data_IF_260017589097
#
_entry.id   IF_260017589097
#
_cell.length_a   1.000
_cell.length_b   1.000
_cell.length_c   1.000
_cell.angle_alpha   90.00
_cell.angle_beta   90.00
_cell.angle_gamma   90.00
#
_symmetry.space_group_name_H-M   'P 1'
#
loop_
_entity.id
_entity.type
_entity.pdbx_description
1 polymer ?
#
# COMPACT_ATOMS: atom_id res chain seq x y z
N UNK A 1 49.43 54.98 77.60
CA UNK A 1 48.03 55.19 78.11
C UNK A 1 47.26 55.75 77.17
N UNK A 2 45.85 55.42 77.14
CA UNK A 2 44.72 56.22 76.32
C UNK A 2 44.74 57.07 74.96
N UNK A 3 43.78 56.64 74.63
CA UNK A 3 42.77 57.59 73.40
C UNK A 3 43.68 58.26 72.32
N UNK A 4 42.51 58.25 71.28
CA UNK A 4 42.45 58.29 69.81
C UNK A 4 41.88 57.84 68.85
N UNK A 5 40.52 57.65 69.24
CA UNK A 5 39.33 57.58 68.31
C UNK A 5 39.30 58.21 66.95
N UNK A 6 39.52 57.42 66.28
CA UNK A 6 39.74 57.95 64.56
C UNK A 6 38.55 56.66 63.63
N UNK A 7 37.24 57.16 63.33
CA UNK A 7 36.78 56.12 62.05
C UNK A 7 37.87 56.71 60.53
N UNK A 8 37.03 55.34 60.04
CA UNK A 8 36.33 55.78 58.73
C UNK A 8 35.97 54.96 57.55
N UNK A 9 34.48 55.93 57.54
CA UNK A 9 34.51 55.04 55.76
C UNK A 9 33.29 54.02 55.63
N UNK A 10 32.02 54.26 56.09
CA UNK A 10 30.62 53.22 55.30
C UNK A 10 30.19 54.13 54.11
N UNK A 11 31.23 54.17 53.18
CA UNK A 11 30.56 54.25 52.05
C UNK A 11 30.04 52.56 51.70
N UNK A 12 28.23 52.62 51.19
CA UNK A 12 28.08 51.83 50.52
C UNK A 12 26.61 52.31 49.96
N UNK A 13 26.55 53.08 48.80
CA UNK A 13 25.07 53.10 48.19
C UNK A 13 24.13 51.86 48.15
N UNK A 14 22.90 51.96 48.56
CA UNK A 14 21.39 51.69 47.86
C UNK A 14 20.53 52.09 48.00
N UNK A 15 20.30 52.52 46.59
CA UNK A 15 18.74 52.84 46.01
C UNK A 15 17.74 52.55 46.72
N UNK A 16 16.59 52.74 46.99
CA UNK A 16 15.25 52.56 47.81
C UNK A 16 14.16 52.05 47.07
N UNK A 17 14.43 51.50 45.24
CA UNK A 17 13.38 51.39 44.20
C UNK A 17 13.58 49.88 43.54
N UNK A 18 12.98 48.75 44.60
CA UNK A 18 13.02 47.73 43.61
C UNK A 18 11.99 46.45 44.65
N UNK A 19 11.36 47.02 45.12
CA UNK A 19 10.52 45.90 46.34
C UNK A 19 8.97 45.67 46.00
N UNK A 20 8.73 47.00 45.15
CA UNK A 20 7.29 47.52 44.87
C UNK A 20 6.72 46.79 43.90
N UNK A 21 6.92 46.24 42.85
CA UNK A 21 6.01 45.59 41.76
C UNK A 21 6.12 43.68 41.29
N UNK A 22 6.48 43.39 42.34
CA UNK A 22 6.40 41.76 42.15
C UNK A 22 5.13 40.93 43.35
N UNK A 23 4.21 41.78 43.93
CA UNK A 23 3.31 41.25 44.61
C UNK A 23 2.38 40.50 43.69
N UNK A 24 1.74 41.24 42.84
CA UNK A 24 0.48 40.82 42.28
C UNK A 24 0.72 39.58 41.06
N UNK A 25 1.63 39.65 40.63
CA UNK A 25 2.07 38.30 39.79
C UNK A 25 1.91 37.14 40.32
N UNK A 26 2.60 36.96 41.63
CA UNK A 26 2.78 35.35 42.17
C UNK A 26 1.27 35.10 42.56
N UNK A 27 0.51 36.24 42.54
CA UNK A 27 -1.10 35.94 43.43
C UNK A 27 -1.92 35.47 42.22
N UNK A 28 -1.62 36.11 40.97
CA UNK A 28 -2.11 35.86 39.71
C UNK A 28 -1.64 33.98 39.60
N UNK A 29 -0.28 33.65 39.53
CA UNK A 29 -0.09 32.58 39.14
C UNK A 29 -0.58 31.34 40.36
N UNK A 30 -0.99 32.06 40.83
CA UNK A 30 -1.57 30.72 42.18
C UNK A 30 -3.10 30.45 42.00
N UNK A 31 -3.96 31.16 40.85
CA UNK A 31 -5.43 31.49 40.77
C UNK A 31 -5.35 30.44 39.18
N UNK A 32 -4.40 30.14 38.70
CA UNK A 32 -3.92 29.08 37.14
C UNK A 32 -4.48 27.94 38.02
N UNK A 33 -5.66 26.79 38.41
CA UNK A 33 -5.78 25.82 38.23
C UNK A 33 -5.76 25.34 36.91
N UNK A 34 -4.21 24.42 37.07
CA UNK A 34 -4.18 23.50 35.71
C UNK A 34 -5.38 23.20 35.42
N UNK A 35 -5.43 23.47 33.79
CA UNK A 35 -6.89 22.23 33.58
C UNK A 35 -6.83 21.15 33.53
N UNK A 36 -7.62 20.60 33.42
CA UNK A 36 -7.42 19.01 33.73
C UNK A 36 -6.85 18.30 32.84
N UNK A 37 -5.72 17.49 32.63
CA UNK A 37 -4.45 17.20 32.46
C UNK A 37 -5.22 16.32 31.34
N UNK A 38 -5.43 16.71 29.96
CA UNK A 38 -6.10 15.81 29.01
C UNK A 38 -5.31 14.48 28.41
N UNK A 39 -4.13 14.57 29.30
CA UNK A 39 -3.63 13.13 29.08
C UNK A 39 -3.99 12.13 30.37
N UNK A 40 -4.50 12.51 31.51
CA UNK A 40 -5.18 11.91 33.08
C UNK A 40 -6.82 12.18 32.89
N UNK A 41 -7.38 12.16 31.77
CA UNK A 41 -8.38 11.77 31.60
C UNK A 41 -8.68 10.49 30.62
N UNK A 42 -8.27 9.40 31.52
CA UNK A 42 -7.42 8.37 31.19
C UNK A 42 -8.63 7.87 30.72
N UNK A 43 -8.70 6.96 29.44
CA UNK A 43 -9.92 6.56 28.32
C UNK A 43 -9.73 5.32 29.42
N UNK A 44 -10.58 4.63 29.75
CA UNK A 44 -11.29 3.52 30.86
C UNK A 44 -9.67 2.50 30.14
N UNK A 45 -8.92 1.86 30.78
CA UNK A 45 -8.27 0.78 30.49
C UNK A 45 -8.60 0.09 29.56
N UNK A 46 -9.93 -0.73 30.13
CA UNK A 46 -10.71 -1.92 29.69
C UNK A 46 -10.73 -1.27 27.87
N UNK A 47 -11.25 -0.06 27.84
CA UNK A 47 -11.62 0.18 26.52
C UNK A 47 -10.29 0.20 25.74
N UNK A 48 -9.27 1.10 26.74
CA UNK A 48 -7.76 0.98 25.84
C UNK A 48 -7.67 -0.61 25.15
N UNK A 49 -7.65 -1.46 26.12
CA UNK A 49 -7.84 -3.03 25.61
C UNK A 49 -8.63 -3.42 24.87
N UNK A 50 -10.17 -2.94 24.27
CA UNK A 50 -11.03 -3.70 23.35
C UNK A 50 -10.36 -2.65 22.22
N UNK A 51 -10.47 -1.82 22.52
CA UNK A 51 -9.54 -0.78 21.23
C UNK A 51 -8.56 -1.62 20.53
N UNK A 52 -7.29 -1.76 21.49
CA UNK A 52 -5.90 -2.61 20.94
C UNK A 52 -6.82 -4.00 20.22
N UNK A 53 -7.86 -4.75 20.67
CA UNK A 53 -7.71 -6.13 20.72
C UNK A 53 -8.63 -5.94 18.70
N UNK A 54 -9.46 -4.81 19.03
CA UNK A 54 -9.94 -4.27 17.52
C UNK A 54 -8.81 -3.96 16.78
N UNK A 55 -8.19 -3.07 16.88
CA UNK A 55 -7.02 -2.79 15.91
C UNK A 55 -6.25 -4.25 15.46
N UNK A 56 -6.10 -4.87 16.42
CA UNK A 56 -5.39 -6.38 16.31
C UNK A 56 -6.15 -7.42 15.58
N UNK A 57 -6.94 -7.34 15.41
CA UNK A 57 -8.53 -8.13 14.99
C UNK A 57 -8.49 -7.51 13.70
N UNK A 58 -8.24 -6.21 13.18
CA UNK A 58 -8.54 -5.84 12.01
C UNK A 58 -7.39 -6.12 10.81
N UNK A 59 -5.75 -5.75 12.08
CA UNK A 59 -4.84 -5.81 11.01
C UNK A 59 -4.76 -7.45 11.00
N UNK A 60 -5.24 -8.17 11.77
CA UNK A 60 -5.18 -9.59 11.07
C UNK A 60 -5.91 -10.20 10.25
N UNK A 61 -6.94 -9.69 9.96
CA UNK A 61 -7.87 -9.65 9.10
C UNK A 61 -7.40 -9.14 7.86
N UNK A 62 -7.11 -8.54 7.93
CA UNK A 62 -6.19 -7.78 6.51
C UNK A 62 -4.93 -7.88 5.91
N UNK A 63 -4.18 -8.50 6.86
CA UNK A 63 -2.94 -10.18 6.99
C UNK A 63 -3.74 -10.82 6.41
N UNK A 64 -3.99 -11.53 6.66
CA UNK A 64 -5.37 -12.76 5.89
C UNK A 64 -5.95 -12.63 4.76
N UNK A 65 -6.23 -11.71 4.08
CA UNK A 65 -6.54 -11.23 2.69
C UNK A 65 -5.94 -11.08 1.86
N UNK A 66 -4.55 -10.30 2.70
CA UNK A 66 -3.54 -9.79 1.87
C UNK A 66 -3.09 -11.55 1.08
N UNK A 67 -2.59 -12.57 2.18
CA UNK A 67 -1.77 -13.48 2.15
C UNK A 67 -3.02 -14.51 1.59
N UNK A 68 -4.15 -14.39 1.53
CA UNK A 68 -5.06 -15.18 0.28
C UNK A 68 -4.88 -14.39 -0.83
N UNK A 69 -4.71 -12.86 -1.38
CA UNK A 69 -4.43 -13.02 -2.57
C UNK A 69 -2.76 -13.08 -3.25
N UNK A 70 -1.89 -12.82 -2.04
CA UNK A 70 -0.51 -13.90 -2.32
C UNK A 70 -0.52 -15.21 -2.89
N UNK A 71 -1.24 -16.05 -2.47
CA UNK A 71 -1.38 -17.60 -2.32
C UNK A 71 -2.00 -17.45 -3.61
N UNK A 72 -3.26 -17.14 -4.28
CA UNK A 72 -3.81 -17.51 -5.06
C UNK A 72 -2.59 -16.84 -6.45
N UNK A 73 -2.13 -16.02 -6.15
CA UNK A 73 -0.95 -15.46 -7.13
C UNK A 73 0.38 -16.40 -7.18
N UNK A 74 0.70 -16.99 -6.09
CA UNK A 74 1.53 -17.45 -6.45
C UNK A 74 1.01 -19.06 -6.58
N UNK A 75 0.20 -19.64 -6.53
CA UNK A 75 -0.28 -20.74 -7.06
C UNK A 75 -0.98 -20.50 -8.82
N UNK A 76 -0.82 -19.45 -9.02
CA UNK A 76 -1.38 -19.22 -10.52
C UNK A 76 0.33 -19.00 -10.93
N UNK A 77 1.47 -19.05 -10.60
CA UNK A 77 2.81 -19.04 -11.23
C UNK A 77 3.10 -19.93 -11.06
N UNK A 78 2.65 -21.14 -9.99
CA UNK A 78 3.25 -22.49 -10.08
C UNK A 78 2.70 -23.18 -11.33
N UNK A 79 1.37 -22.73 -12.29
CA UNK A 79 1.07 -23.56 -13.06
C UNK A 79 2.02 -23.65 -14.02
N UNK A 80 2.79 -22.57 -14.38
CA UNK A 80 3.50 -22.54 -15.20
C UNK A 80 5.24 -23.55 -15.11
N UNK A 81 4.97 -24.20 -13.65
CA UNK A 81 6.11 -24.99 -13.86
C UNK A 81 6.06 -26.15 -13.82
N UNK A 82 7.21 -26.69 -14.71
CA UNK A 82 6.55 -27.57 -15.45
C UNK A 82 7.27 -27.75 -16.95
N UNK A 83 7.01 -29.24 -17.74
CA UNK A 83 7.21 -28.84 -19.09
C UNK A 83 7.08 -27.13 -19.97
N UNK A 84 8.54 -26.95 -20.38
CA UNK A 84 8.58 -26.45 -21.49
C UNK A 84 8.12 -26.77 -22.92
N UNK A 85 7.76 -27.49 -23.03
CA UNK A 85 6.63 -28.04 -24.25
C UNK A 85 5.54 -27.36 -23.99
N UNK A 86 4.86 -27.95 -23.26
CA UNK A 86 3.43 -27.90 -22.73
C UNK A 86 3.01 -26.32 -22.46
N UNK A 87 4.28 -25.28 -22.43
CA UNK A 87 3.99 -23.69 -21.63
C UNK A 87 2.42 -23.65 -22.09
N UNK A 88 2.91 -22.97 -23.77
CA UNK A 88 1.99 -22.49 -24.12
C UNK A 88 0.28 -22.94 -24.58
N UNK A 89 0.13 -24.33 -24.40
CA UNK A 89 -0.86 -24.90 -23.88
C UNK A 89 -1.75 -24.52 -22.51
N UNK A 90 -1.08 -24.68 -21.49
CA UNK A 90 -0.78 -24.72 -19.90
C UNK A 90 -1.24 -23.11 -20.01
N UNK A 91 -0.41 -21.94 -20.58
CA UNK A 91 -0.74 -20.54 -20.72
C UNK A 91 -2.60 -20.19 -20.91
N UNK A 92 -2.67 -20.95 -22.38
CA UNK A 92 -3.95 -20.87 -23.13
C UNK A 92 -4.78 -21.62 -22.19
N UNK A 93 -4.92 -22.49 -21.82
CA UNK A 93 -6.20 -23.01 -20.96
C UNK A 93 -6.63 -22.13 -19.42
N UNK A 94 -5.58 -22.07 -19.03
CA UNK A 94 -5.24 -21.03 -17.40
C UNK A 94 -6.00 -19.70 -17.96
N UNK A 95 -5.63 -19.32 -18.86
CA UNK A 95 -5.95 -18.07 -19.29
C UNK A 95 -7.51 -18.05 -19.98
N UNK A 96 -8.05 -18.87 -20.82
CA UNK A 96 -9.26 -19.38 -21.18
C UNK A 96 -10.14 -19.23 -19.77
N UNK A 97 -9.88 -20.04 -18.69
CA UNK A 97 -10.56 -20.31 -18.14
C UNK A 97 -10.75 -19.32 -17.08
N UNK A 98 -9.78 -18.45 -17.05
CA UNK A 98 -10.24 -17.21 -16.37
C UNK A 98 -10.57 -16.20 -17.11
N UNK A 99 -10.22 -15.88 -18.13
CA UNK A 99 -11.50 -14.98 -19.17
C UNK A 99 -12.89 -15.39 -19.39
N UNK A 100 -12.88 -16.59 -19.19
CA UNK A 100 -14.54 -17.17 -19.28
C UNK A 100 -14.85 -17.45 -18.28
N UNK A 101 -14.53 -17.24 -16.96
CA UNK A 101 -15.01 -17.08 -15.54
C UNK A 101 -15.26 -15.49 -15.30
N UNK A 102 -14.63 -14.37 -15.77
CA UNK A 102 -14.83 -13.48 -15.28
C UNK A 102 -16.01 -12.48 -16.78
N UNK A 103 -15.69 -12.85 -18.04
CA UNK A 103 -16.27 -12.61 -19.42
C UNK A 103 -16.27 -13.71 -20.43
N UNK A 104 -18.07 -13.75 -20.23
CA UNK A 104 -18.31 -14.83 -21.20
C UNK A 104 -18.02 -14.32 -22.68
N UNK A 105 -18.08 -13.06 -22.84
CA UNK A 105 -17.90 -12.57 -24.47
C UNK A 105 -16.70 -13.33 -24.66
N UNK A 106 -15.87 -13.07 -24.43
CA UNK A 106 -14.28 -14.03 -24.91
C UNK A 106 -14.63 -15.58 -25.54
N UNK A 107 -16.04 -16.24 -24.99
CA UNK A 107 -16.34 -17.34 -25.48
C UNK A 107 -16.51 -17.57 -27.05
N UNK A 108 -16.47 -16.40 -27.49
CA UNK A 108 -17.01 -15.98 -29.35
C UNK A 108 -15.32 -16.03 -30.00
N UNK A 109 -14.99 -15.31 -29.29
CA UNK A 109 -13.32 -15.24 -29.69
C UNK A 109 -12.29 -15.92 -29.81
N UNK A 110 -11.80 -16.39 -31.48
CA UNK A 110 -10.50 -17.10 -31.40
C UNK A 110 -9.32 -16.69 -31.51
N UNK A 111 -8.40 -17.24 -31.39
CA UNK A 111 -6.83 -16.97 -32.27
C UNK A 111 -6.33 -15.24 -31.82
N UNK A 112 -5.92 -14.57 -33.02
CA UNK A 112 -5.34 -13.05 -32.57
C UNK A 112 -6.60 -12.30 -31.91
N UNK A 113 -7.87 -12.54 -32.33
CA UNK A 113 -8.92 -11.53 -31.68
C UNK A 113 -9.07 -11.91 -30.07
N UNK A 114 -8.81 -12.89 -29.55
CA UNK A 114 -8.99 -13.46 -28.24
C UNK A 114 -7.52 -13.07 -27.39
N UNK A 115 -6.54 -13.13 -28.34
CA UNK A 115 -5.09 -12.50 -27.60
C UNK A 115 -5.44 -11.46 -27.52
N UNK A 116 -5.63 -10.55 -28.38
CA UNK A 116 -6.03 -8.85 -28.15
C UNK A 116 -6.82 -8.63 -27.14
N UNK A 117 -8.10 -9.45 -27.07
CA UNK A 117 -8.81 -9.39 -25.90
C UNK A 117 -8.23 -9.36 -24.57
N UNK A 118 -7.39 -10.57 -24.41
CA UNK A 118 -7.33 -10.79 -23.38
C UNK A 118 -5.72 -9.36 -22.81
N UNK A 119 -5.28 -8.88 -23.76
CA UNK A 119 -4.04 -8.03 -23.36
C UNK A 119 -4.83 -6.77 -23.12
N UNK A 120 -6.16 -6.45 -23.54
CA UNK A 120 -6.81 -5.02 -23.21
C UNK A 120 -7.52 -5.46 -21.50
N UNK A 121 -7.87 -6.66 -21.31
CA UNK A 121 -8.11 -6.82 -19.87
C UNK A 121 -6.89 -6.89 -18.76
N UNK A 122 -6.14 -7.45 -19.18
CA UNK A 122 -4.40 -7.84 -18.06
C UNK A 122 -3.32 -6.70 -18.88
N UNK A 123 -3.30 -5.92 -19.64
CA UNK A 123 -2.18 -5.36 -19.79
C UNK A 123 -0.74 -5.69 -20.11
N UNK A 124 -1.09 -6.92 -20.82
CA UNK A 124 0.16 -7.76 -21.46
C UNK A 124 0.24 -7.51 -22.84
N UNK A 125 1.47 -8.19 -23.02
CA UNK A 125 1.28 -8.20 -24.90
C UNK A 125 1.62 -9.63 -25.36
N UNK A 126 0.30 -10.54 -25.28
CA UNK A 126 0.49 -11.51 -26.14
C UNK A 126 0.01 -11.61 -27.35
N UNK A 127 -0.58 -10.52 -27.68
CA UNK A 127 -0.48 -10.43 -29.36
C UNK A 127 0.74 -10.69 -30.42
N UNK A 128 1.68 -10.04 -30.02
CA UNK A 128 2.89 -10.19 -30.72
C UNK A 128 3.41 -11.59 -31.15
N UNK A 129 2.47 -12.34 -30.31
CA UNK A 129 3.04 -13.39 -30.45
C UNK A 129 2.03 -14.17 -31.14
N UNK A 130 0.95 -13.61 -31.70
CA UNK A 130 -0.18 -14.20 -32.47
C UNK A 130 0.05 -14.74 -34.25
N UNK A 131 0.81 -14.85 -34.63
CA UNK A 131 1.58 -15.19 -35.73
C UNK A 131 2.30 -16.69 -35.19
N UNK A 132 2.82 -16.81 -34.40
CA UNK A 132 3.10 -18.34 -34.03
C UNK A 132 2.41 -19.43 -32.96
N UNK A 133 1.64 -18.40 -32.49
CA UNK A 133 0.52 -18.76 -31.47
C UNK A 133 0.31 -20.24 -31.91
N UNK A 134 -0.64 -20.39 -32.93
CA UNK A 134 -1.36 -21.55 -33.35
C UNK A 134 -0.16 -22.86 -33.92
N UNK A 135 1.16 -22.53 -34.14
CA UNK A 135 1.67 -23.09 -34.47
C UNK A 135 2.74 -23.94 -33.39
N UNK A 136 3.01 -22.85 -31.81
CA UNK A 136 3.08 -23.47 -31.07
C UNK A 136 1.81 -24.74 -30.23
N UNK A 137 0.62 -24.07 -30.41
CA UNK A 137 -0.88 -25.23 -30.03
C UNK A 137 -1.14 -25.97 -30.26
N UNK A 138 -1.04 -26.24 -32.20
CA UNK A 138 -1.15 -27.52 -32.75
C UNK A 138 -0.14 -27.92 -33.62
N UNK A 139 0.64 -27.38 -34.00
CA UNK A 139 2.16 -27.50 -34.42
C UNK A 139 3.13 -28.26 -33.94
N UNK A 140 4.07 -28.94 -34.08
CA UNK A 140 5.42 -29.15 -33.66
C UNK A 140 6.64 -28.36 -33.34
N UNK A 141 6.01 -27.33 -33.37
CA UNK A 141 7.25 -25.71 -33.24
C UNK A 141 6.87 -25.72 -31.23
N UNK A 142 7.76 -25.19 -31.11
CA UNK A 142 8.21 -25.33 -29.49
C UNK A 142 8.70 -23.84 -29.77
N UNK A 143 8.08 -22.88 -28.40
CA UNK A 143 8.76 -21.56 -28.32
C UNK A 143 10.10 -21.90 -27.97
N UNK A 144 11.19 -20.79 -28.37
CA UNK A 144 12.35 -20.73 -28.22
C UNK A 144 12.83 -20.26 -26.30
N UNK A 145 13.80 -19.90 -26.08
CA UNK A 145 14.10 -19.92 -24.59
C UNK A 145 13.75 -18.41 -24.48
N UNK A 146 13.80 -17.68 -25.35
CA UNK A 146 13.59 -16.24 -24.88
C UNK A 146 12.16 -15.81 -25.14
N UNK A 147 11.24 -16.68 -25.85
CA UNK A 147 9.85 -16.68 -26.27
C UNK A 147 9.24 -17.06 -24.89
N UNK A 148 9.46 -17.90 -24.22
CA UNK A 148 9.40 -18.57 -22.81
C UNK A 148 9.65 -17.55 -21.86
N UNK A 149 10.59 -16.94 -21.73
CA UNK A 149 10.76 -16.25 -20.57
C UNK A 149 9.52 -15.08 -21.01
N UNK A 150 9.14 -14.61 -22.31
CA UNK A 150 8.58 -13.37 -22.16
C UNK A 150 7.13 -13.54 -22.23
N UNK A 151 6.79 -14.81 -22.39
CA UNK A 151 5.62 -15.44 -22.24
C UNK A 151 5.59 -15.81 -20.83
N UNK A 152 6.01 -15.94 -20.10
CA UNK A 152 6.12 -16.18 -18.32
C UNK A 152 5.80 -14.71 -17.93
N UNK A 153 6.90 -13.96 -18.75
CA UNK A 153 6.84 -12.60 -17.94
C UNK A 153 4.98 -12.01 -18.23
N UNK A 154 4.40 -12.10 -19.25
CA UNK A 154 3.50 -11.53 -19.87
C UNK A 154 2.27 -12.32 -19.05
N UNK A 155 2.17 -13.48 -18.72
CA UNK A 155 1.70 -14.39 -17.94
C UNK A 155 1.57 -13.90 -16.41
N UNK A 156 3.06 -13.43 -15.59
CA UNK A 156 2.89 -13.10 -14.37
C UNK A 156 2.42 -11.51 -14.48
N UNK A 157 2.41 -10.84 -14.87
CA UNK A 157 1.99 -9.54 -15.46
C UNK A 157 0.30 -9.41 -15.35
N UNK A 158 -0.59 -10.17 -16.29
CA UNK A 158 -1.41 -10.47 -16.28
C UNK A 158 -2.54 -10.87 -14.73
N UNK A 159 -1.40 -12.25 -14.03
CA UNK A 159 -1.91 -12.32 -12.79
C UNK A 159 -1.80 -11.79 -12.03
N UNK A 160 -0.79 -10.49 -12.10
CA UNK A 160 -0.42 -9.49 -10.73
C UNK A 160 -2.10 -8.41 -11.25
N UNK A 161 -2.34 -8.09 -12.61
CA UNK A 161 -3.29 -7.54 -12.58
C UNK A 161 -5.03 -7.89 -12.61
N UNK A 162 -5.15 -9.38 -12.51
CA UNK A 162 -6.15 -10.13 -11.63
C UNK A 162 -6.55 -10.37 -10.50
N UNK A 163 -5.28 -10.45 -9.52
CA UNK A 163 -5.37 -11.01 -8.19
C UNK A 163 -4.61 -9.92 -7.41
N UNK A 164 -3.68 -8.89 -7.47
CA UNK A 164 -2.96 -8.23 -6.88
C UNK A 164 -3.42 -7.04 -7.13
N UNK A 165 -3.89 -6.52 -8.36
CA UNK A 165 -4.02 -4.88 -8.59
C UNK A 165 -5.77 -5.08 -8.16
N UNK A 166 -6.19 -3.67 -7.24
CA UNK A 166 -7.32 -3.30 -7.53
C UNK A 166 -7.88 -2.92 -8.89
N UNK A 167 -8.40 -3.37 -9.56
CA UNK A 167 -9.20 -3.40 -10.88
C UNK A 167 -8.59 -1.62 -11.48
N UNK A 168 -7.37 -1.68 -12.16
CA UNK A 168 -7.93 -0.18 -12.78
C UNK A 168 -9.15 0.20 -13.56
N UNK A 169 -9.88 0.99 -12.87
CA UNK A 169 -11.46 1.14 -13.46
C UNK A 169 -11.22 1.40 -15.03
N UNK A 170 -11.76 0.56 -15.66
CA UNK A 170 -11.79 0.96 -17.23
C UNK A 170 -12.32 1.74 -17.91
N UNK A 171 -10.83 2.66 -18.38
CA UNK A 171 -10.51 4.19 -18.63
C UNK A 171 -12.13 4.31 -19.58
N UNK A 172 -12.86 4.94 -19.19
CA UNK A 172 -13.92 5.45 -20.06
C UNK A 172 -13.93 5.44 -21.40
N UNK A 173 -13.56 5.12 -22.18
CA UNK A 173 -14.01 4.84 -23.48
C UNK A 173 -15.16 5.07 -24.38
N UNK A 174 -15.49 6.46 -23.96
CA UNK A 174 -16.78 6.65 -24.45
C UNK A 174 -17.36 8.44 -24.43
N UNK A 175 -16.80 9.21 -25.52
CA UNK A 175 -17.13 10.75 -25.67
C UNK A 175 -16.20 11.32 -26.22
N UNK A 176 -15.92 11.11 -28.02
CA UNK A 176 -15.59 11.75 -28.95
C UNK A 176 -15.65 11.21 -29.76
N UNK A 177 -16.63 10.56 -30.80
CA UNK A 177 -16.90 10.73 -31.90
C UNK A 177 -16.98 12.61 -32.60
N UNK A 178 -16.25 12.76 -32.83
CA UNK A 178 -16.26 13.33 -34.41
C UNK A 178 -16.86 12.79 -35.82
N UNK A 179 -17.29 13.47 -36.78
CA UNK A 179 -16.63 14.51 -37.04
C UNK A 179 -17.70 15.71 -36.35
#
# INVERSE_FOLDING_TARGET
>A
MSSGMSSPAELDSASPTSEAITPPLAALMRDIHPGPDLIEQSLDPRVLALLWLLITGLLLLLIVLIARRVIRYRRWCRQLEGDPALLVARIQEALRHETLQRWSEARQLQGEAWLAFVDRHGGSDFNQFSSHWSSWLYGNQNPTREQSEQLRQHYRRWGQTLFLQRSPRSKRKAARRHP
#
